data_IF_181770435903
#
_entry.id   IF_181770435903
#
_cell.length_a   1.000
_cell.length_b   1.000
_cell.length_c   1.000
_cell.angle_alpha   90.00
_cell.angle_beta   90.00
_cell.angle_gamma   90.00
#
_symmetry.space_group_name_H-M   'P 1'
#
loop_
_entity.id
_entity.type
_entity.pdbx_description
1 polymer ?
#
# COMPACT_ATOMS: atom_id res chain seq x y z
N UNK A 1 8.17 -15.16 -2.15
CA UNK A 1 8.83 -13.87 -2.00
C UNK A 1 8.93 -12.49 -2.70
N UNK A 2 8.17 -12.89 -4.56
CA UNK A 2 8.09 -11.71 -5.42
C UNK A 2 7.09 -10.82 -5.09
N UNK A 3 5.64 -11.20 -4.92
CA UNK A 3 4.49 -10.76 -4.48
C UNK A 3 4.53 -9.58 -3.23
N UNK A 4 5.07 -9.68 -2.44
CA UNK A 4 5.73 -9.12 -1.05
C UNK A 4 6.33 -7.49 -1.17
N UNK A 5 7.47 -7.58 -2.21
CA UNK A 5 8.34 -6.63 -3.20
C UNK A 5 7.68 -6.22 -4.36
N UNK A 6 6.37 -6.62 -4.58
CA UNK A 6 6.00 -5.61 -5.44
C UNK A 6 4.53 -4.70 -4.88
N UNK A 7 4.12 -5.16 -3.50
CA UNK A 7 3.18 -4.48 -2.72
C UNK A 7 3.92 -3.26 -2.11
N UNK A 8 5.17 -3.18 -1.83
CA UNK A 8 6.23 -2.49 -1.14
C UNK A 8 6.67 -1.22 -2.64
N UNK A 9 6.60 -1.80 -3.80
CA UNK A 9 6.64 -1.12 -5.01
C UNK A 9 5.64 -0.18 -4.92
N UNK A 10 4.25 -0.67 -4.63
CA UNK A 10 3.03 -0.42 -5.28
C UNK A 10 3.00 0.83 -4.49
N UNK A 11 3.10 0.68 -2.65
CA UNK A 11 2.74 1.49 -2.21
C UNK A 11 3.90 2.64 -2.00
N UNK A 12 5.23 2.68 -2.58
CA UNK A 12 6.29 3.28 -3.22
C UNK A 12 5.77 4.40 -4.16
N UNK A 13 4.96 4.16 -5.36
CA UNK A 13 4.52 4.80 -6.31
C UNK A 13 3.53 5.49 -5.65
N UNK A 14 2.72 4.99 -4.77
CA UNK A 14 1.84 5.46 -4.30
C UNK A 14 2.50 6.95 -3.29
N UNK A 15 3.14 6.80 -2.80
CA UNK A 15 3.48 7.88 -1.56
C UNK A 15 4.50 8.84 -2.71
N UNK A 16 4.37 8.56 -3.71
CA UNK A 16 5.23 9.61 -4.58
C UNK A 16 4.36 10.47 -5.20
N UNK A 17 3.06 9.99 -5.64
CA UNK A 17 2.21 10.86 -5.66
C UNK A 17 2.22 12.57 -5.26
N UNK A 18 2.23 13.29 -6.79
CA UNK A 18 1.99 14.65 -6.15
C UNK A 18 1.52 15.34 -5.59
N UNK A 19 0.38 14.71 -5.74
CA UNK A 19 -0.87 14.99 -4.30
C UNK A 19 -1.19 14.49 -3.01
N UNK A 20 -0.37 14.61 -1.92
CA UNK A 20 -0.51 13.49 -0.91
C UNK A 20 -1.40 13.81 0.15
N UNK A 21 -2.26 14.77 -0.49
CA UNK A 21 -3.89 15.32 -0.08
C UNK A 21 -4.83 14.09 -0.21
N UNK A 22 -4.58 13.45 -1.66
CA UNK A 22 -5.40 12.39 -1.84
C UNK A 22 -5.43 11.23 -1.07
N UNK A 23 -4.14 10.50 -0.72
CA UNK A 23 -3.91 9.56 0.16
C UNK A 23 -4.24 9.72 1.87
N UNK A 24 -3.97 11.06 1.53
CA UNK A 24 -5.19 11.32 3.45
C UNK A 24 -6.12 11.35 3.08
N UNK A 25 -6.89 12.01 2.53
CA UNK A 25 -8.35 11.95 2.01
C UNK A 25 -8.89 10.24 2.14
N UNK A 26 -8.18 9.62 1.61
CA UNK A 26 -8.65 7.83 1.11
C UNK A 26 -8.53 7.23 2.12
N UNK A 27 -7.06 7.36 2.73
CA UNK A 27 -6.56 6.05 3.52
C UNK A 27 -6.45 6.80 5.17
N UNK A 28 -6.78 8.54 5.34
CA UNK A 28 -6.60 8.99 6.64
C UNK A 28 -5.53 8.43 7.97
N UNK A 29 -5.41 8.09 8.86
CA UNK A 29 -4.74 7.49 9.59
C UNK A 29 -4.65 5.47 9.12
N UNK A 30 -4.95 5.17 8.46
CA UNK A 30 -4.21 4.02 8.12
C UNK A 30 -3.31 3.98 6.95
N UNK A 31 -2.93 5.39 6.05
CA UNK A 31 -1.83 5.33 5.42
C UNK A 31 -0.37 5.39 6.07
N UNK A 32 -0.62 5.59 7.44
CA UNK A 32 0.99 5.28 8.13
C UNK A 32 0.82 4.19 8.52
N UNK A 33 0.24 3.17 8.69
CA UNK A 33 0.68 1.87 8.91
C UNK A 33 0.26 1.09 7.57
N UNK A 34 -0.15 1.27 6.31
CA UNK A 34 0.51 1.08 5.16
C UNK A 34 1.96 1.48 4.54
N UNK A 35 2.09 2.56 5.15
CA UNK A 35 3.64 2.80 5.02
C UNK A 35 5.01 2.13 5.49
N UNK A 36 3.94 1.60 7.05
CA UNK A 36 4.67 0.67 8.24
C UNK A 36 4.63 -0.74 7.55
N UNK A 37 4.30 -1.09 6.74
CA UNK A 37 4.26 -2.71 6.48
C UNK A 37 4.90 -2.37 4.81
N UNK A 38 4.94 -1.16 3.87
CA UNK A 38 5.78 -1.06 3.03
C UNK A 38 7.49 -1.16 3.42
N UNK A 39 8.29 -0.49 4.66
CA UNK A 39 9.11 -0.37 5.38
C UNK A 39 9.39 -1.17 6.13
N UNK A 40 8.53 -2.44 6.37
CA UNK A 40 9.04 -3.74 7.05
C UNK A 40 8.73 -5.25 6.27
N UNK A 41 8.71 -5.16 4.62
CA UNK A 41 8.82 -5.63 3.53
C UNK A 41 10.24 -5.10 2.91
N UNK A 42 10.26 -3.81 2.82
CA UNK A 42 11.56 -3.63 2.18
C UNK A 42 12.77 -3.52 2.73
N UNK A 43 12.96 -3.60 4.01
CA UNK A 43 13.75 -4.21 5.07
C UNK A 43 14.01 -5.28 5.76
N UNK A 44 13.20 -6.26 4.81
CA UNK A 44 13.57 -7.46 5.09
C UNK A 44 13.80 -8.15 6.85
N UNK A 45 13.28 -8.11 7.83
CA UNK A 45 13.56 -8.58 8.32
C UNK A 45 13.54 -10.22 8.53
N UNK A 46 14.34 -10.56 8.76
CA UNK A 46 14.94 -12.12 7.98
C UNK A 46 14.14 -12.88 7.84
N UNK A 47 12.80 -12.89 8.82
CA UNK A 47 11.38 -13.72 8.44
C UNK A 47 10.12 -12.71 8.03
N UNK A 48 9.90 -12.90 6.82
CA UNK A 48 8.56 -12.23 6.39
C UNK A 48 7.56 -13.34 7.04
N UNK A 49 7.09 -12.92 8.19
CA UNK A 49 5.82 -14.12 8.78
C UNK A 49 5.17 -14.43 7.71
N UNK A 50 4.93 -15.78 7.50
CA UNK A 50 3.83 -16.15 6.40
C UNK A 50 2.31 -16.17 6.94
N UNK A 51 2.20 -16.15 7.92
CA UNK A 51 0.88 -15.79 8.42
C UNK A 51 0.55 -14.53 8.44
N UNK A 52 1.24 -13.33 8.33
CA UNK A 52 1.20 -11.74 8.25
C UNK A 52 0.76 -11.88 7.12
N UNK A 53 1.70 -12.02 5.84
CA UNK A 53 1.38 -12.04 4.29
C UNK A 53 0.37 -12.39 4.23
N UNK A 54 -0.05 -13.64 4.77
CA UNK A 54 -1.83 -14.19 4.74
C UNK A 54 -2.65 -13.30 4.73
N UNK A 55 -2.27 -12.79 6.10
CA UNK A 55 -3.13 -11.55 6.54
C UNK A 55 -3.33 -10.24 5.62
N UNK A 56 -2.46 -9.97 5.34
CA UNK A 56 -2.21 -8.52 4.42
C UNK A 56 -2.99 -9.51 3.49
N UNK A 57 -2.84 -9.70 2.41
CA UNK A 57 -3.56 -10.71 1.16
C UNK A 57 -4.84 -10.81 1.54
N UNK A 58 -5.26 -11.36 2.37
CA UNK A 58 -6.86 -11.52 2.27
C UNK A 58 -7.49 -10.47 3.11
N UNK A 59 -6.84 -9.68 4.22
CA UNK A 59 -7.71 -8.57 4.90
C UNK A 59 -7.52 -6.90 4.07
N UNK A 60 -6.56 -7.08 3.67
CA UNK A 60 -5.99 -5.05 3.14
C UNK A 60 -5.69 -5.04 2.04
N UNK A 61 -5.06 -5.94 0.69
CA UNK A 61 -5.19 -6.11 -0.29
C UNK A 61 -6.09 -5.46 -1.31
N UNK A 62 -7.63 -5.98 -0.81
CA UNK A 62 -8.34 -5.69 -1.42
C UNK A 62 -9.04 -4.22 -1.57
N UNK A 63 -8.99 -3.81 -0.39
CA UNK A 63 -8.73 -2.29 0.37
C UNK A 63 -8.09 -1.32 -0.78
N UNK A 64 -7.03 -2.17 -0.35
CA UNK A 64 -6.24 -0.88 -0.91
C UNK A 64 -5.78 -1.06 -2.39
N UNK A 65 -6.36 -2.04 -3.16
CA UNK A 65 -6.23 -2.24 -5.05
C UNK A 65 -7.43 -1.51 -5.13
N UNK A 66 -8.48 -1.70 -4.77
CA UNK A 66 -9.77 -0.52 -4.83
C UNK A 66 -9.71 1.20 -4.72
N UNK A 67 -8.86 1.64 -3.07
CA UNK A 67 -8.14 2.63 -3.32
C UNK A 67 -7.86 2.92 -4.14
N UNK A 68 -6.50 2.22 -4.75
CA UNK A 68 -5.61 2.75 -6.22
C UNK A 68 -6.69 3.12 -6.94
N UNK A 69 -7.72 2.06 -7.41
CA UNK A 69 -8.48 2.19 -8.63
C UNK A 69 -9.31 3.40 -8.48
N UNK A 70 -9.79 4.12 -7.56
CA UNK A 70 -10.51 5.53 -7.02
C UNK A 70 -9.74 6.30 -7.01
N UNK A 71 -8.31 6.05 -7.28
CA UNK A 71 -7.12 7.58 -7.40
C UNK A 71 -7.07 7.50 -8.24
N UNK A 72 -6.98 6.63 -9.53
CA UNK A 72 -6.52 6.46 -10.64
C UNK A 72 -7.89 7.42 -11.27
N UNK A 73 -9.21 7.16 -11.32
CA UNK A 73 -10.43 7.35 -11.98
C UNK A 73 -9.86 9.01 -11.91
N UNK A 74 -9.84 9.47 -10.26
CA UNK A 74 -10.17 11.10 -10.46
C UNK A 74 -8.65 11.86 -10.77
N UNK A 75 -7.22 10.80 -11.02
CA UNK A 75 -6.51 11.66 -11.58
C UNK A 75 -6.70 11.57 -13.59
N UNK A 76 -7.78 10.88 -13.98
CA UNK A 76 -8.19 11.12 -14.93
C UNK A 76 -9.23 12.29 -15.69
N UNK A 77 -9.56 12.58 -14.12
CA UNK A 77 -10.63 13.54 -14.67
C UNK A 77 -9.92 15.02 -14.28
N UNK A 78 -8.85 15.09 -14.05
CA UNK A 78 -7.92 16.52 -13.75
C UNK A 78 -7.31 16.99 -15.33
#
# INVERSE_FOLDING_TARGET
MPCAKRLAAAIEEADGLSNPELLEKEFGAEWKLIKATRNAIAHSYAFVDAPLIRSTVNRDLASFEAGISRIAIKLEDQ
#
